data_IF_407838691543
#
_entry.id   IF_407838691543
#
_cell.length_a   1.000
_cell.length_b   1.000
_cell.length_c   1.000
_cell.angle_alpha   90.00
_cell.angle_beta   90.00
_cell.angle_gamma   90.00
#
_symmetry.space_group_name_H-M   'P 1'
#
loop_
_entity.id
_entity.type
_entity.pdbx_description
1 polymer ?
#
# COMPACT_ATOMS: atom_id res chain seq x y z
N UNK A 1 -4.26 10.73 25.20
CA UNK A 1 -3.01 10.93 23.96
C UNK A 1 -1.86 11.04 24.55
N UNK A 2 -1.33 10.71 23.18
CA UNK A 2 0.14 10.80 23.00
C UNK A 2 0.88 11.87 22.70
N UNK A 3 2.25 11.69 23.33
CA UNK A 3 2.55 13.51 22.81
C UNK A 3 3.79 13.32 21.96
N UNK A 4 4.02 14.00 20.75
CA UNK A 4 4.39 13.58 19.66
C UNK A 4 6.01 14.52 20.02
N UNK A 5 6.94 13.89 20.22
CA UNK A 5 8.51 14.45 20.20
C UNK A 5 9.05 15.25 18.72
N UNK A 6 8.45 15.46 17.71
CA UNK A 6 8.59 15.58 16.22
C UNK A 6 8.78 17.09 16.99
N UNK A 7 9.81 17.66 16.00
CA UNK A 7 10.16 19.16 15.99
C UNK A 7 8.45 20.05 15.57
N UNK A 8 8.52 21.48 15.92
CA UNK A 8 7.51 22.13 15.66
C UNK A 8 7.65 22.11 14.39
N UNK A 9 8.26 22.30 13.64
CA UNK A 9 8.35 22.64 12.02
C UNK A 9 7.92 21.27 11.23
N UNK A 10 7.25 20.36 11.85
CA UNK A 10 6.91 19.48 10.94
C UNK A 10 5.75 19.81 10.07
N UNK A 11 6.05 18.70 8.95
CA UNK A 11 5.35 19.06 7.92
C UNK A 11 3.70 17.96 8.37
N UNK A 12 2.93 18.53 9.24
CA UNK A 12 1.55 17.80 9.36
C UNK A 12 1.93 16.28 9.86
N UNK A 13 2.75 16.66 10.80
CA UNK A 13 3.00 14.96 11.82
C UNK A 13 4.16 14.40 10.71
N UNK A 14 4.61 14.96 9.95
CA UNK A 14 5.41 14.02 8.93
C UNK A 14 7.36 14.90 9.24
N UNK A 15 8.21 14.46 8.78
CA UNK A 15 9.73 15.14 8.95
C UNK A 15 9.53 15.89 8.31
N UNK A 16 9.95 17.27 8.18
CA UNK A 16 10.13 18.52 7.56
C UNK A 16 10.89 18.02 6.58
N UNK A 17 12.43 17.68 7.05
CA UNK A 17 13.69 17.50 6.15
C UNK A 17 13.35 16.47 5.54
N UNK A 18 12.96 15.22 5.22
CA UNK A 18 12.25 14.10 4.74
C UNK A 18 11.77 14.74 3.60
N UNK A 19 10.60 15.77 4.04
CA UNK A 19 9.56 16.45 2.53
C UNK A 19 10.10 16.94 1.83
N UNK A 20 11.52 17.81 2.04
CA UNK A 20 12.00 19.10 1.74
C UNK A 20 13.09 18.02 0.76
N UNK A 21 13.72 16.90 0.97
CA UNK A 21 14.38 15.80 0.36
C UNK A 21 13.60 14.87 -0.37
N UNK A 22 12.58 14.94 -0.52
CA UNK A 22 11.55 14.28 -1.05
C UNK A 22 11.36 15.59 -2.75
N UNK A 23 10.80 16.67 -2.42
CA UNK A 23 10.73 17.79 -2.89
C UNK A 23 12.20 17.83 -3.93
N UNK A 24 12.94 18.07 -3.54
CA UNK A 24 14.41 17.86 -4.41
C UNK A 24 14.82 16.95 -5.08
N UNK A 25 14.10 15.34 -4.68
CA UNK A 25 14.02 14.83 -5.72
C UNK A 25 13.37 14.51 -6.85
N UNK A 26 12.07 15.31 -6.75
CA UNK A 26 11.13 15.83 -7.79
C UNK A 26 10.35 14.74 -8.23
N UNK A 27 10.24 13.73 -7.61
CA UNK A 27 10.05 12.38 -8.28
C UNK A 27 8.29 12.79 -8.69
N UNK A 28 7.58 12.29 -9.86
CA UNK A 28 6.88 12.74 -10.50
C UNK A 28 5.82 11.52 -10.79
N UNK A 29 6.15 10.70 -10.21
CA UNK A 29 5.79 9.09 -10.64
C UNK A 29 4.89 8.75 -9.12
N UNK A 30 4.45 7.10 -9.45
CA UNK A 30 3.75 6.96 -9.14
C UNK A 30 4.12 6.55 -7.52
N UNK A 31 3.49 6.49 -5.90
CA UNK A 31 3.93 7.08 -5.33
C UNK A 31 3.27 5.94 -4.36
N UNK A 32 3.70 4.63 -4.23
CA UNK A 32 2.37 3.16 -3.89
C UNK A 32 2.37 3.33 -1.89
N UNK A 33 1.03 3.40 -1.71
CA UNK A 33 0.93 3.34 -0.62
C UNK A 33 -0.69 2.78 -0.12
N UNK A 34 -1.06 1.75 0.89
CA UNK A 34 -0.07 1.37 1.96
C UNK A 34 0.47 -0.19 0.99
N UNK A 35 1.93 -0.50 1.35
CA UNK A 35 2.74 -1.21 0.07
C UNK A 35 2.95 -2.36 1.06
N UNK A 36 3.64 -3.36 0.44
CA UNK A 36 3.89 -4.59 0.05
C UNK A 36 2.98 -5.60 1.38
N UNK A 37 3.39 -5.97 1.84
CA UNK A 37 2.35 -7.56 2.96
C UNK A 37 1.29 -6.38 3.28
N UNK A 38 1.49 -5.15 3.90
CA UNK A 38 1.24 -4.27 4.95
C UNK A 38 -0.35 -4.50 3.81
N UNK A 39 -0.30 -4.07 2.84
CA UNK A 39 -1.52 -3.53 2.22
C UNK A 39 -2.70 -4.73 2.23
N UNK A 40 -2.36 -6.21 2.73
CA UNK A 40 -3.48 -6.92 3.70
C UNK A 40 -3.87 -6.89 4.50
N UNK A 41 -3.70 -6.43 5.46
CA UNK A 41 -3.54 -5.97 6.77
C UNK A 41 -4.39 -4.52 7.06
N UNK A 42 -3.98 -3.57 6.08
CA UNK A 42 -4.90 -1.82 6.27
C UNK A 42 -6.40 -2.12 5.71
N UNK A 43 -6.71 -2.85 6.28
CA UNK A 43 -8.48 -3.42 5.39
C UNK A 43 -9.35 -2.13 5.98
N UNK A 44 -8.99 -0.87 7.18
CA UNK A 44 -9.49 -0.56 8.09
C UNK A 44 -9.29 0.97 7.43
N UNK A 45 -8.82 1.18 6.37
CA UNK A 45 -8.61 2.59 5.76
C UNK A 45 -9.90 3.76 6.55
N UNK A 46 -10.98 3.48 7.03
CA UNK A 46 -11.90 4.43 7.49
C UNK A 46 -11.59 4.70 8.93
N UNK A 47 -11.08 3.69 9.53
CA UNK A 47 -10.15 4.20 10.86
C UNK A 47 -8.93 5.17 10.67
N UNK A 48 -8.47 5.04 9.89
CA UNK A 48 -7.57 5.98 9.75
C UNK A 48 -8.54 7.83 9.79
N UNK A 49 -9.27 7.80 8.78
CA UNK A 49 -9.92 9.04 9.22
C UNK A 49 -10.88 9.27 10.91
N UNK A 50 -10.12 8.69 11.86
CA UNK A 50 -10.26 9.12 13.24
C UNK A 50 -9.20 10.08 13.52
N UNK A 51 -9.57 11.19 14.60
CA UNK A 51 -8.51 11.93 14.87
C UNK A 51 -7.41 10.90 14.97
N UNK A 52 -5.87 11.00 15.36
CA UNK A 52 -4.54 10.53 15.63
C UNK A 52 -4.36 9.80 16.77
N UNK A 53 -5.19 10.09 17.75
CA UNK A 53 -5.15 9.88 19.20
C UNK A 53 -6.53 8.70 19.49
N UNK A 54 -7.13 8.59 18.16
CA UNK A 54 -8.67 8.02 18.61
C UNK A 54 -8.40 6.51 17.52
N UNK A 55 -7.27 6.33 16.86
CA UNK A 55 -7.34 5.37 15.89
C UNK A 55 -6.67 4.06 16.66
N UNK A 56 -7.51 3.18 15.84
CA UNK A 56 -7.45 2.26 16.77
C UNK A 56 -5.85 1.04 16.38
N UNK A 57 -4.66 0.48 16.89
CA UNK A 57 -3.77 0.27 16.60
C UNK A 57 -4.73 -1.03 15.43
N UNK A 58 -3.26 -1.34 14.23
CA UNK A 58 -3.30 -2.15 13.36
C UNK A 58 -2.40 -3.48 13.23
N UNK A 59 -3.14 -4.68 13.98
CA UNK A 59 -2.43 -5.67 14.68
C UNK A 59 -2.23 -6.65 13.18
N UNK A 60 -1.12 -7.14 12.78
CA UNK A 60 -0.48 -8.21 12.18
C UNK A 60 -1.37 -9.31 12.48
N UNK A 61 -1.32 -10.50 11.55
CA UNK A 61 -1.74 -11.90 12.02
C UNK A 61 -0.68 -12.16 12.82
N UNK A 62 -1.23 -13.19 13.70
CA UNK A 62 -0.02 -13.85 14.22
C UNK A 62 0.66 -14.77 13.32
N UNK A 63 2.01 -15.48 14.03
CA UNK A 63 2.81 -16.38 13.55
C UNK A 63 4.28 -15.70 12.56
N UNK A 64 4.95 -16.69 12.16
CA UNK A 64 5.62 -15.77 11.04
C UNK A 64 5.62 -16.13 9.51
N UNK A 65 4.48 -16.21 9.61
CA UNK A 65 4.02 -16.57 8.24
C UNK A 65 3.48 -15.20 7.29
N UNK A 66 3.25 -13.82 7.97
CA UNK A 66 2.74 -13.22 6.98
C UNK A 66 3.30 -12.35 6.19
N UNK A 67 4.88 -11.97 6.29
CA UNK A 67 5.55 -11.42 5.91
C UNK A 67 6.78 -12.33 5.58
N UNK A 68 7.38 -13.05 4.77
CA UNK A 68 8.88 -14.06 5.09
C UNK A 68 9.71 -12.90 4.78
N UNK A 69 9.55 -11.68 4.26
CA UNK A 69 11.13 -10.67 4.47
C UNK A 69 11.12 -10.30 5.82
N UNK A 70 10.69 -10.42 7.03
CA UNK A 70 11.15 -9.96 8.32
C UNK A 70 10.51 -10.83 9.51
N UNK A 71 11.34 -11.41 10.02
CA UNK A 71 11.22 -12.60 10.97
C UNK A 71 11.01 -11.80 12.10
N UNK A 72 8.95 -12.79 12.22
CA UNK A 72 8.41 -11.97 13.53
C UNK A 72 7.31 -10.71 12.61
N UNK A 73 7.30 -10.81 11.53
CA UNK A 73 6.34 -10.28 10.67
C UNK A 73 6.70 -8.68 10.63
N UNK A 74 5.73 -7.84 9.94
CA UNK A 74 6.15 -6.79 9.43
C UNK A 74 5.85 -5.81 10.81
N UNK A 75 5.45 -6.17 12.05
CA UNK A 75 5.58 -5.66 13.21
C UNK A 75 6.50 -6.33 14.18
N UNK A 76 7.39 -6.64 14.10
CA UNK A 76 8.00 -7.98 14.90
C UNK A 76 9.27 -6.78 15.90
N UNK A 77 9.02 -5.41 15.72
CA UNK A 77 9.95 -4.56 16.60
C UNK A 77 8.56 -4.14 17.42
N UNK A 78 7.08 -4.06 17.53
CA UNK A 78 5.86 -3.47 18.18
C UNK A 78 5.05 -4.25 18.53
N UNK A 79 5.23 -5.58 19.15
CA UNK A 79 4.86 -6.66 19.86
C UNK A 79 3.40 -6.97 18.55
N UNK A 80 3.69 -6.28 17.30
CA UNK A 80 2.77 -7.16 16.24
C UNK A 80 1.61 -6.28 15.98
N UNK A 81 1.86 -4.92 16.66
CA UNK A 81 1.03 -3.62 16.31
C UNK A 81 1.59 -2.56 15.70
N UNK A 82 0.56 -1.95 14.66
CA UNK A 82 1.13 -0.45 14.44
C UNK A 82 0.10 0.87 14.68
N UNK A 83 0.74 1.71 15.31
CA UNK A 83 -0.17 3.16 16.20
C UNK A 83 -0.01 3.93 15.49
N UNK A 84 1.07 4.33 15.06
CA UNK A 84 1.53 5.42 14.25
C UNK A 84 1.47 5.88 12.36
N UNK A 85 0.43 5.15 11.86
CA UNK A 85 0.84 5.00 10.47
C UNK A 85 0.46 6.10 10.01
N UNK A 86 0.67 6.89 8.60
CA UNK A 86 0.08 7.81 7.98
C UNK A 86 -1.18 6.90 7.43
N UNK A 87 -2.28 7.74 7.60
CA UNK A 87 -3.81 7.47 6.81
C UNK A 87 -3.82 8.10 5.56
N UNK A 88 -4.85 7.53 4.69
CA UNK A 88 -5.23 8.05 3.83
C UNK A 88 -5.25 9.91 3.87
N UNK A 89 -5.61 10.53 4.47
CA UNK A 89 -5.42 11.64 4.18
C UNK A 89 -4.04 12.51 3.98
N UNK A 90 -3.12 11.95 5.26
CA UNK A 90 -1.80 12.50 5.45
C UNK A 90 -0.78 11.78 4.17
N UNK A 91 -0.98 11.07 3.78
CA UNK A 91 -0.45 10.32 2.67
C UNK A 91 -0.45 10.98 1.12
N UNK A 92 -1.78 11.17 1.13
CA UNK A 92 -2.45 11.96 0.00
C UNK A 92 -2.02 13.41 0.20
N UNK A 93 -2.01 14.14 1.28
CA UNK A 93 -1.27 15.46 1.54
C UNK A 93 0.15 15.02 0.90
N UNK A 94 0.83 14.57 1.39
CA UNK A 94 2.22 13.88 1.02
C UNK A 94 2.48 13.74 -0.19
N UNK A 95 1.69 13.49 -1.03
CA UNK A 95 1.65 13.48 -2.10
C UNK A 95 1.71 14.64 -3.54
N UNK A 96 0.82 14.94 -3.05
CA UNK A 96 0.53 16.50 -3.24
C UNK A 96 1.59 17.70 -2.68
N UNK A 97 2.02 17.62 -1.77
CA UNK A 97 3.17 18.36 -1.05
C UNK A 97 4.61 18.19 -1.95
N UNK A 98 4.81 17.02 -2.31
CA UNK A 98 5.78 16.45 -3.05
C UNK A 98 5.54 15.87 -4.88
N UNK A 99 4.48 16.06 -5.19
CA UNK A 99 3.98 16.21 -6.58
C UNK A 99 3.92 14.87 -7.09
N UNK A 100 4.28 13.89 -6.16
CA UNK A 100 3.89 12.42 -6.76
C UNK A 100 2.78 12.08 -6.71
N UNK A 101 2.22 11.15 -8.10
CA UNK A 101 1.34 10.84 -8.18
C UNK A 101 0.89 9.62 -7.16
N UNK A 102 -0.31 9.67 -6.44
CA UNK A 102 -0.67 8.76 -5.86
C UNK A 102 -1.43 7.45 -6.38
N UNK A 103 -0.58 6.36 -5.45
CA UNK A 103 -1.16 5.30 -6.39
C UNK A 103 -1.51 4.03 -5.22
N UNK A 104 -2.61 3.22 -5.40
CA UNK A 104 -2.88 2.90 -3.44
C UNK A 104 -3.09 1.18 -3.92
N UNK A 105 -2.48 0.91 -2.54
CA UNK A 105 -2.64 -1.02 -2.65
C UNK A 105 -4.25 -1.32 -1.78
N UNK A 106 -5.00 -1.91 -2.70
CA UNK A 106 -6.11 -2.21 -2.08
C UNK A 106 -6.01 -3.83 -1.50
N UNK A 107 -6.69 -3.66 -0.53
CA UNK A 107 -6.85 -4.97 0.42
C UNK A 107 -7.77 -6.13 -0.85
N UNK A 108 -7.36 -7.37 -0.87
CA UNK A 108 -7.98 -7.93 -1.47
C UNK A 108 -7.21 -9.32 -0.58
N UNK A 109 -7.74 -9.89 -0.29
CA UNK A 109 -7.49 -11.54 0.20
C UNK A 109 -8.26 -12.68 -0.71
N UNK A 110 -10.07 -12.51 -0.29
CA UNK A 110 -10.83 -13.46 -0.48
C UNK A 110 -11.44 -12.59 -2.23
N UNK A 111 -11.93 -11.42 -2.17
CA UNK A 111 -12.56 -10.63 -3.02
C UNK A 111 -13.92 -10.89 -2.36
N UNK A 112 -14.54 -10.99 -0.72
CA UNK A 112 -15.48 -10.79 -0.28
C UNK A 112 -16.73 -9.44 -0.51
N UNK A 113 -18.03 -9.73 -0.63
CA UNK A 113 -18.73 -8.73 -0.67
C UNK A 113 -17.87 -7.26 0.58
N UNK A 114 -17.45 -7.77 1.70
CA UNK A 114 -16.99 -7.22 2.88
C UNK A 114 -15.69 -5.62 1.80
N UNK A 115 -14.56 -6.42 1.37
CA UNK A 115 -13.40 -5.69 0.67
C UNK A 115 -13.76 -5.64 -0.75
N UNK A 116 -15.07 -5.59 -1.36
CA UNK A 116 -15.55 -4.99 -2.58
C UNK A 116 -16.43 -4.22 -2.07
N UNK A 117 -16.81 -3.81 -1.09
CA UNK A 117 -17.73 -2.89 -0.52
C UNK A 117 -16.75 -2.01 0.18
N UNK A 118 -15.53 -2.17 0.52
CA UNK A 118 -14.09 -1.22 1.36
C UNK A 118 -13.69 -0.60 0.25
N UNK A 119 -13.55 -0.96 -0.83
CA UNK A 119 -12.59 -0.75 -2.29
C UNK A 119 -13.79 0.02 -3.03
N UNK A 120 -14.83 0.14 -3.04
CA UNK A 120 -15.74 1.23 -3.72
C UNK A 120 -16.18 2.59 -2.88
N UNK A 121 -16.10 2.07 -1.46
CA UNK A 121 -16.01 3.61 -0.07
C UNK A 121 -14.83 4.67 -0.30
N UNK A 122 -13.92 3.32 -0.28
CA UNK A 122 -12.57 4.07 -0.84
C UNK A 122 -11.97 5.08 -2.21
N UNK A 123 -12.72 4.60 -2.87
CA UNK A 123 -12.95 4.93 -4.42
C UNK A 123 -14.03 6.54 -3.92
N UNK A 124 -15.02 6.23 -3.94
CA UNK A 124 -16.12 7.54 -3.28
C UNK A 124 -15.28 8.34 -2.36
N UNK A 125 -14.53 8.04 -1.13
CA UNK A 125 -13.71 9.27 -0.44
C UNK A 125 -12.59 9.94 -1.39
N UNK A 126 -11.56 8.92 -2.27
CA UNK A 126 -10.86 9.90 -3.14
C UNK A 126 -11.30 10.45 -4.02
N UNK A 127 -11.94 10.13 -4.73
CA UNK A 127 -13.44 10.86 -6.18
C UNK A 127 -14.02 11.84 -5.84
N UNK A 128 -15.18 11.13 -5.38
CA UNK A 128 -16.63 11.59 -5.16
C UNK A 128 -16.53 13.17 -4.98
N UNK A 129 -17.77 13.34 -5.75
CA UNK A 129 -18.19 14.78 -5.66
C UNK A 129 -18.63 15.06 -4.48
N UNK A 130 -18.01 16.35 -3.35
CA UNK A 130 -18.11 17.17 -2.61
C UNK A 130 -19.64 17.24 -2.34
N UNK A 131 -20.55 17.34 -3.34
CA UNK A 131 -21.92 17.84 -2.88
C UNK A 131 -22.71 16.55 -3.35
N UNK A 132 -23.03 15.96 -4.11
CA UNK A 132 -23.45 14.60 -4.52
C UNK A 132 -23.06 13.53 -3.91
N UNK A 133 -22.04 13.17 -3.40
CA UNK A 133 -21.68 11.68 -2.86
C UNK A 133 -21.30 11.87 -1.05
N UNK A 134 -21.74 10.76 -0.82
CA UNK A 134 -21.33 11.25 1.35
C UNK A 134 -19.83 11.30 1.46
N UNK A 135 -19.12 10.39 0.81
CA UNK A 135 -17.79 10.02 1.14
C UNK A 135 -17.33 11.40 0.77
N UNK A 136 -17.69 11.92 -0.87
CA UNK A 136 -16.73 13.47 -1.02
C UNK A 136 -17.22 14.23 -0.17
N UNK A 137 -18.27 14.52 0.62
CA UNK A 137 -18.82 15.48 1.52
C UNK A 137 -17.79 15.30 2.76
N UNK A 138 -17.47 13.94 3.16
CA UNK A 138 -16.88 13.40 4.81
C UNK A 138 -15.38 14.38 4.16
N UNK A 139 -14.93 13.75 2.84
CA UNK A 139 -12.94 14.18 2.34
C UNK A 139 -13.16 15.97 2.21
N UNK A 140 -14.31 16.47 1.79
CA UNK A 140 -14.47 17.92 1.77
C UNK A 140 -14.66 18.54 3.38
N UNK A 141 -15.52 18.46 4.28
CA UNK A 141 -15.51 18.51 5.73
C UNK A 141 -14.21 18.53 6.66
N UNK A 142 -13.25 17.27 5.91
CA UNK A 142 -12.00 17.29 6.30
C UNK A 142 -10.53 17.91 5.79
N UNK A 143 -11.27 19.01 4.93
CA UNK A 143 -10.10 19.95 4.60
C UNK A 143 -9.67 20.09 2.82
N UNK A 144 -10.24 18.43 2.63
CA UNK A 144 -9.97 18.56 0.50
C UNK A 144 -11.37 18.15 0.14
N UNK A 145 -12.01 19.78 -0.55
CA UNK A 145 -12.99 19.90 -1.04
C UNK A 145 -12.88 19.38 -2.66
N UNK A 146 -11.97 19.11 -3.35
CA UNK A 146 -11.95 18.77 -4.55
C UNK A 146 -11.49 17.26 -4.63
N UNK A 147 -11.67 15.92 -5.46
CA UNK A 147 -11.30 15.13 -5.61
C UNK A 147 -9.90 14.56 -5.98
N UNK A 148 -9.23 13.96 -5.03
CA UNK A 148 -7.63 13.60 -5.65
C UNK A 148 -7.28 13.07 -7.11
N UNK A 149 -8.56 12.78 -7.39
CA UNK A 149 -7.84 12.08 -8.55
C UNK A 149 -7.40 11.21 -8.82
N UNK A 150 -7.28 9.79 -7.73
CA UNK A 150 -6.54 8.99 -7.51
C UNK A 150 -6.78 7.82 -8.53
N UNK A 151 -6.06 7.31 -9.85
CA UNK A 151 -6.01 6.59 -10.87
C UNK A 151 -5.95 4.97 -10.85
N UNK A 152 -4.75 5.17 -10.02
CA UNK A 152 -3.59 3.50 -10.22
C UNK A 152 -4.18 3.22 -9.01
N UNK A 153 -4.87 1.85 -9.11
CA UNK A 153 -5.69 1.49 -7.64
C UNK A 153 -4.23 -0.70 -7.56
N UNK A 154 -3.80 -0.78 -7.26
CA UNK A 154 -2.78 -2.07 -7.20
C UNK A 154 -4.18 -3.02 -5.90
N UNK A 155 -4.18 -4.29 -6.96
CA UNK A 155 -5.39 -5.59 -6.59
C UNK A 155 -4.66 -6.36 -6.06
N UNK A 156 -4.86 -6.15 -4.43
CA UNK A 156 -4.00 -6.89 -3.66
C UNK A 156 -2.43 -6.58 -3.66
N UNK A 157 -1.33 -7.71 -2.72
CA UNK A 157 0.16 -7.32 -3.22
C UNK A 157 0.62 -9.11 -2.86
N UNK A 158 1.23 -9.31 -4.00
CA UNK A 158 2.17 -11.02 -4.02
C UNK A 158 1.43 -11.87 -3.74
N UNK A 159 -0.31 -11.68 -4.45
CA UNK A 159 -1.31 -13.08 -3.84
C UNK A 159 -0.56 -14.25 -4.01
N UNK A 160 0.53 -14.72 -5.24
CA UNK A 160 0.72 -16.13 -4.91
C UNK A 160 1.61 -16.46 -3.78
N UNK A 161 2.31 -15.80 -3.20
CA UNK A 161 2.80 -15.88 -2.39
C UNK A 161 3.12 -15.56 -0.76
N UNK A 162 2.12 -14.25 -0.42
CA UNK A 162 1.20 -13.78 0.19
C UNK A 162 0.22 -14.96 0.83
N UNK A 163 0.46 -15.32 2.31
CA UNK A 163 -0.50 -15.99 3.00
C UNK A 163 -2.01 -15.42 2.95
N UNK A 164 -2.92 -16.17 3.55
CA UNK A 164 -4.46 -15.37 3.16
C UNK A 164 -4.97 -15.41 4.91
N UNK A 165 -5.69 -13.86 5.08
CA UNK A 165 -6.34 -14.08 6.60
C UNK A 165 -7.03 -13.87 6.80
N UNK A 166 -8.38 -14.08 7.16
CA UNK A 166 -9.56 -14.24 7.50
C UNK A 166 -9.64 -13.42 8.58
N UNK A 167 -10.43 -12.34 8.70
CA UNK A 167 -10.64 -11.26 10.23
C UNK A 167 -11.80 -11.61 10.63
N UNK A 168 -11.87 -11.74 11.47
CA UNK A 168 -13.31 -12.15 12.60
C UNK A 168 -13.76 -10.31 12.87
N UNK A 169 -15.33 -10.42 13.17
CA UNK A 169 -15.45 -9.15 13.47
C UNK A 169 -14.97 -8.58 14.90
N UNK A 170 -14.18 -9.20 15.36
CA UNK A 170 -13.97 -8.74 16.75
C UNK A 170 -12.69 -8.97 16.63
N UNK A 171 -11.78 -8.52 15.22
CA UNK A 171 -10.71 -8.01 14.75
C UNK A 171 -9.73 -9.33 15.03
N UNK A 172 -9.81 -10.38 15.50
CA UNK A 172 -9.20 -11.42 15.47
C UNK A 172 -9.14 -12.24 14.17
N UNK A 173 -7.51 -13.21 14.44
CA UNK A 173 -7.33 -13.65 13.30
C UNK A 173 -7.54 -15.18 13.15
N UNK A 174 -8.17 -16.08 11.90
CA UNK A 174 -7.81 -17.25 12.01
C UNK A 174 -7.25 -17.90 11.49
N UNK A 175 -6.85 -18.87 11.09
CA UNK A 175 -4.82 -19.96 10.67
C UNK A 175 -5.12 -19.11 9.42
N UNK A 176 -3.43 -19.05 8.70
CA UNK A 176 -3.16 -18.61 7.77
C UNK A 176 -3.81 -19.39 6.94
N UNK A 177 -4.50 -18.86 5.49
CA UNK A 177 -4.85 -19.96 4.70
C UNK A 177 -3.41 -19.94 3.72
N UNK A 178 -3.48 -20.62 3.03
CA UNK A 178 -2.74 -20.70 1.50
C UNK A 178 -2.89 -19.76 0.80
N UNK A 179 -1.80 -19.13 -0.11
CA UNK A 179 -1.61 -18.25 -0.82
C UNK A 179 -2.44 -18.58 -2.22
N UNK A 180 -3.39 -17.63 -2.73
CA UNK A 180 -4.44 -17.59 -3.81
C UNK A 180 -3.66 -18.63 -4.90
N UNK A 181 -4.33 -19.49 -5.63
CA UNK A 181 -4.05 -19.97 -7.29
C UNK A 181 -4.72 -18.85 -8.06
N UNK A 182 -4.10 -18.49 -9.14
CA UNK A 182 -4.00 -17.56 -10.13
C UNK A 182 -5.80 -18.07 -10.87
N UNK A 183 -6.27 -18.82 -10.64
CA UNK A 183 -7.88 -19.27 -10.56
C UNK A 183 -8.98 -18.51 -9.94
N UNK A 184 -8.08 -18.39 -8.12
CA UNK A 184 -9.09 -18.23 -7.59
C UNK A 184 -8.59 -16.68 -7.40
N UNK A 185 -7.63 -15.95 -7.39
CA UNK A 185 -7.08 -14.48 -7.83
C UNK A 185 -7.75 -13.83 -9.28
N UNK A 186 -8.00 -14.37 -9.91
CA UNK A 186 -8.97 -13.61 -11.35
C UNK A 186 -10.31 -13.95 -10.88
N UNK A 187 -10.96 -15.24 -10.10
CA UNK A 187 -12.30 -14.89 -9.41
C UNK A 187 -12.39 -13.35 -8.61
N UNK A 188 -11.56 -13.29 -7.85
CA UNK A 188 -11.46 -12.04 -6.84
C UNK A 188 -12.05 -10.95 -8.06
N UNK A 189 -10.54 -10.66 -8.90
CA UNK A 189 -10.92 -9.44 -9.70
C UNK A 189 -11.95 -9.59 -10.78
N UNK A 190 -12.30 -10.58 -11.47
CA UNK A 190 -13.56 -10.78 -12.19
C UNK A 190 -14.95 -10.20 -11.21
N UNK A 191 -14.79 -9.76 -10.22
CA UNK A 191 -15.94 -9.55 -9.06
C UNK A 191 -15.49 -7.62 -9.02
N UNK A 192 -14.30 -7.62 -8.40
CA UNK A 192 -14.22 -6.15 -8.24
C UNK A 192 -13.59 -5.53 -9.25
N UNK A 193 -12.83 -5.99 -10.63
CA UNK A 193 -12.85 -4.86 -11.32
C UNK A 193 -13.77 -4.27 -12.29
N UNK A 194 -14.89 -4.94 -12.59
CA UNK A 194 -16.22 -4.33 -12.83
C UNK A 194 -16.72 -2.93 -12.52
N UNK A 195 -16.96 -3.80 -10.81
CA UNK A 195 -17.39 -2.20 -9.40
C UNK A 195 -16.74 -1.18 -9.98
N UNK A 196 -15.55 -1.08 -9.63
CA UNK A 196 -14.39 0.01 -9.43
C UNK A 196 -14.51 0.56 -10.73
N UNK A 197 -14.49 -0.08 -12.09
CA UNK A 197 -14.51 0.73 -13.32
C UNK A 197 -15.81 0.85 -13.48
N UNK A 198 -16.86 0.91 -13.46
CA UNK A 198 -18.27 1.25 -13.23
C UNK A 198 -18.62 2.53 -12.43
N UNK A 199 -17.53 2.84 -11.40
CA UNK A 199 -17.52 4.04 -10.64
C UNK A 199 -17.10 5.24 -11.60
N UNK A 200 -15.47 4.57 -12.08
CA UNK A 200 -14.52 5.40 -12.65
C UNK A 200 -13.97 4.67 -13.79
N UNK A 201 -14.82 4.55 -15.12
CA UNK A 201 -14.01 4.19 -16.31
C UNK A 201 -12.27 4.50 -16.27
N UNK A 202 -11.59 5.46 -15.59
CA UNK A 202 -10.69 6.16 -15.75
C UNK A 202 -9.61 5.17 -15.29
N UNK A 203 -9.63 4.53 -13.97
CA UNK A 203 -8.84 3.77 -13.57
C UNK A 203 -8.00 3.41 -13.86
N UNK A 204 -6.48 3.18 -13.50
CA UNK A 204 -5.67 1.95 -13.72
C UNK A 204 -5.44 0.87 -12.99
N UNK A 205 -6.43 -0.09 -13.16
CA UNK A 205 -6.46 -1.20 -12.14
C UNK A 205 -4.74 -1.98 -12.56
N UNK A 206 -4.10 -2.16 -11.50
CA UNK A 206 -3.29 -3.28 -11.27
C UNK A 206 -2.85 -4.17 -11.13
N UNK A 207 -2.79 -5.62 -11.12
CA UNK A 207 -2.99 -6.84 -10.75
C UNK A 207 -1.90 -7.30 -10.35
N UNK A 208 -2.04 -7.51 -9.25
CA UNK A 208 -0.69 -8.65 -8.47
C UNK A 208 -0.47 -9.74 -9.16
N UNK A 209 1.25 -9.30 -9.36
CA UNK A 209 1.82 -10.67 -9.67
C UNK A 209 2.18 -11.84 -9.06
N UNK A 210 2.57 -13.04 -9.73
CA UNK A 210 2.60 -14.19 -8.84
C UNK A 210 4.09 -14.28 -7.83
N UNK A 211 4.78 -13.83 -8.31
CA UNK A 211 5.83 -13.79 -7.66
C UNK A 211 6.84 -14.91 -7.91
N UNK A 212 7.97 -15.16 -7.63
CA UNK A 212 8.83 -14.62 -6.36
C UNK A 212 9.72 -13.13 -6.78
N UNK A 213 10.51 -12.58 -5.84
CA UNK A 213 11.48 -12.43 -6.02
C UNK A 213 12.46 -13.32 -7.23
N UNK A 214 12.89 -13.17 -8.44
CA UNK A 214 13.73 -13.21 -9.10
C UNK A 214 15.26 -13.11 -8.70
N UNK A 215 16.01 -14.05 -8.07
CA UNK A 215 17.40 -14.16 -8.01
C UNK A 215 17.65 -15.01 -9.18
N UNK A 216 17.59 -14.27 -10.48
CA UNK A 216 18.04 -14.26 -11.76
C UNK A 216 18.19 -15.86 -12.53
N UNK A 217 17.12 -16.62 -12.15
CA UNK A 217 17.31 -17.96 -12.97
C UNK A 217 15.88 -18.16 -13.98
N UNK A 218 16.05 -17.79 -15.16
CA UNK A 218 15.40 -17.61 -16.07
C UNK A 218 14.39 -18.62 -16.19
N UNK A 219 14.49 -19.97 -16.11
CA UNK A 219 13.55 -21.08 -15.34
C UNK A 219 12.52 -20.97 -15.11
N UNK A 220 12.61 -20.19 -14.24
CA UNK A 220 11.45 -19.95 -12.99
C UNK A 220 10.39 -18.49 -13.75
N UNK A 221 10.66 -17.57 -14.16
CA UNK A 221 9.60 -16.80 -14.57
C UNK A 221 9.28 -16.66 -15.64
N UNK A 222 9.59 -18.32 -16.91
CA UNK A 222 8.40 -18.73 -17.22
C UNK A 222 7.15 -19.30 -17.00
N UNK A 223 7.46 -19.76 -15.54
CA UNK A 223 6.70 -21.06 -14.85
C UNK A 223 4.87 -19.76 -13.93
N UNK A 224 6.27 -18.45 -13.91
CA UNK A 224 5.11 -17.41 -13.16
C UNK A 224 4.35 -17.43 -14.54
N UNK A 225 5.06 -16.93 -15.50
CA UNK A 225 3.53 -16.31 -16.65
C UNK A 225 3.13 -17.06 -17.23
N UNK A 226 3.71 -18.45 -17.04
CA UNK A 226 2.22 -19.52 -17.53
C UNK A 226 0.87 -19.72 -16.78
N UNK A 227 1.74 -19.96 -15.47
CA UNK A 227 0.59 -20.49 -14.14
C UNK A 227 -0.16 -19.25 -13.01
N UNK A 228 0.48 -18.12 -13.52
CA UNK A 228 -0.19 -17.17 -12.76
C UNK A 228 -0.65 -15.69 -13.95
N UNK A 229 0.12 -15.28 -14.56
CA UNK A 229 -0.17 -13.82 -15.49
C UNK A 229 -1.17 -14.33 -16.35
N UNK A 230 -0.45 -15.50 -17.42
CA UNK A 230 -1.56 -15.92 -18.47
C UNK A 230 -3.25 -16.25 -17.95
N UNK A 231 -2.88 -17.20 -17.00
CA UNK A 231 -4.23 -17.57 -16.77
C UNK A 231 -5.78 -16.20 -15.99
N UNK A 232 -4.75 -15.34 -15.18
CA UNK A 232 -5.38 -14.47 -14.88
C UNK A 232 -6.32 -13.23 -15.94
N UNK A 233 -5.35 -12.83 -16.83
CA UNK A 233 -4.83 -11.96 -17.82
C UNK A 233 -5.92 -12.45 -18.89
N UNK A 234 -5.60 -13.76 -19.22
CA UNK A 234 -6.92 -14.23 -19.93
C UNK A 234 -8.21 -14.20 -19.19
N UNK A 235 -8.95 -14.27 -17.76
CA UNK A 235 -9.95 -14.14 -17.23
C UNK A 235 -10.25 -12.92 -17.39
N UNK A 236 -9.47 -11.66 -16.70
CA UNK A 236 -9.77 -10.39 -16.71
C UNK A 236 -9.27 -8.95 -17.41
N UNK A 237 -7.80 -9.89 -18.50
CA UNK A 237 -7.04 -8.79 -18.48
C UNK A 237 -7.58 -7.52 -19.41
N UNK A 238 -8.23 -7.55 -20.20
CA UNK A 238 -9.38 -6.51 -20.45
C UNK A 238 -10.06 -5.68 -19.63
N UNK A 239 -9.84 -5.65 -18.24
CA UNK A 239 -10.37 -4.91 -17.51
C UNK A 239 -9.26 -4.78 -16.25
N UNK A 240 -8.33 -4.60 -16.79
CA UNK A 240 -6.31 -4.66 -16.19
C UNK A 240 -5.88 -3.36 -17.39
N UNK A 241 -5.65 -2.43 -16.61
CA UNK A 241 -3.81 -1.61 -17.31
C UNK A 241 -2.90 -2.49 -16.86
N UNK A 242 -2.58 -3.08 -16.43
CA UNK A 242 -1.17 -3.63 -16.12
C UNK A 242 -1.48 -4.59 -15.10
N UNK A 243 -0.10 -5.19 -14.87
CA UNK A 243 0.06 -6.37 -14.04
C UNK A 243 1.84 -6.08 -13.48
N UNK A 244 1.47 -5.79 -11.86
CA UNK A 244 3.06 -5.26 -11.52
C UNK A 244 3.82 -6.63 -12.05
N UNK A 245 5.40 -6.50 -11.46
CA UNK A 245 6.17 -7.55 -11.54
C UNK A 245 7.64 -7.01 -10.20
N UNK A 246 7.86 -7.82 -9.07
CA UNK A 246 8.89 -7.90 -8.71
C UNK A 246 10.44 -8.29 -8.18
N UNK A 247 11.09 -7.53 -8.46
CA UNK A 247 12.66 -7.90 -8.60
C UNK A 247 13.54 -7.58 -7.49
N UNK A 248 14.03 -8.17 -6.66
CA UNK A 248 15.08 -7.63 -5.67
C UNK A 248 16.53 -8.28 -6.08
N UNK A 249 17.23 -7.53 -6.56
CA UNK A 249 19.02 -7.74 -6.07
C UNK A 249 19.46 -7.63 -4.78
N UNK A 250 19.78 -9.23 -4.95
CA UNK A 250 20.41 -9.44 -3.49
C UNK A 250 21.78 -9.06 -3.80
N UNK A 251 22.44 -7.90 -3.43
CA UNK A 251 24.02 -7.88 -3.83
C UNK A 251 24.48 -8.67 -2.80
N UNK A 252 25.61 -9.57 -3.48
CA UNK A 252 26.20 -10.73 -2.67
C UNK A 252 27.17 -10.06 -1.61
N UNK A 253 26.71 -10.18 0.17
CA UNK A 253 27.18 -9.45 1.29
C UNK A 253 28.75 -8.66 1.23
N UNK A 254 29.04 -7.50 0.68
CA UNK A 254 29.44 -6.37 1.89
C UNK A 254 28.95 -5.14 1.83
N UNK A 255 28.18 -5.19 2.95
CA UNK A 255 27.83 -3.80 3.50
C UNK A 255 29.60 -2.96 4.17
N UNK A 256 30.19 -2.33 2.84
CA UNK A 256 31.31 -1.31 3.20
C UNK A 256 31.36 -0.22 3.47
N UNK A 257 31.10 0.16 4.72
CA UNK A 257 30.85 1.62 5.05
C UNK A 257 31.91 2.61 4.63
N UNK A 258 33.25 2.16 3.85
CA UNK A 258 34.22 2.95 2.74
C UNK A 258 33.91 3.19 1.76
N UNK A 259 33.22 2.30 0.32
CA UNK A 259 32.69 2.49 -0.41
C UNK A 259 31.43 3.23 -0.75
N UNK A 260 30.58 3.97 -0.08
CA UNK A 260 29.61 4.58 0.20
C UNK A 260 29.65 5.78 0.19
N UNK A 261 30.93 6.62 0.05
CA UNK A 261 31.57 8.23 0.51
C UNK A 261 30.74 8.73 -0.55
N UNK A 262 29.16 8.48 -0.91
CA UNK A 262 28.22 9.57 -1.23
C UNK A 262 27.79 10.66 -0.32
N UNK A 263 27.55 10.06 1.07
CA UNK A 263 26.81 10.65 1.95
C UNK A 263 28.11 11.44 2.48
N UNK A 264 29.96 11.13 2.61
CA UNK A 264 30.53 11.72 3.24
C UNK A 264 30.69 13.66 2.54
N UNK A 265 29.82 13.53 1.63
CA UNK A 265 30.15 14.78 0.37
C UNK A 265 28.66 15.26 0.77
N UNK A 266 27.90 15.02 1.66
CA UNK A 266 27.60 16.05 2.19
C UNK A 266 27.87 17.35 3.16
N UNK A 267 28.19 18.07 3.16
CA UNK A 267 28.60 19.07 4.14
C UNK A 267 28.08 18.53 5.08
N UNK A 268 28.66 18.46 5.94
CA UNK A 268 28.39 18.28 7.54
C UNK A 268 27.29 19.43 7.85
N UNK A 269 26.12 19.29 8.17
CA UNK A 269 24.97 20.16 8.90
C UNK A 269 26.01 20.59 9.96
N UNK A 270 26.11 22.14 9.76
CA UNK A 270 26.22 22.90 11.00
C UNK A 270 25.51 22.76 12.11
N UNK A 271 25.99 22.08 12.97
CA UNK A 271 25.43 21.70 14.46
C UNK A 271 24.42 23.23 14.75
N UNK A 272 23.43 22.95 14.85
CA UNK A 272 22.25 24.19 15.63
C UNK A 272 22.71 24.41 16.71
N UNK A 273 23.74 24.43 17.22
CA UNK A 273 24.35 24.98 18.69
C UNK A 273 24.13 26.84 18.53
N UNK A 274 23.01 27.08 18.58
CA UNK A 274 22.57 28.41 19.63
C UNK A 274 21.08 28.31 19.79
#
# INVERSE_FOLDING_TARGET
GAVSLMPADHFRGMRADVVSALRTINFRGPLRWPGGCYSSVAADWEAGLLDADARSPVYQPPGEAFCYAVKGGLQASTDGATEDWPAVDEYLQLCEAVGAEPAIGLRVQFGDEEELRSAEKLLEYLNGDATTTALGRLRSVRGHPQPYGVRKLYLGNEMAIQPRYVRLANKSWLAPIMPAVASEYAGMLSRLAPRLLARDSQLQLIAANGGPNMSVRTAFADRIAAHWNRPTMATVGEKLWGSSFHLYMRQPNRWDPQTMSWAARLPARKALQT
#
